data_IF_441768443453
#
_entry.id   IF_441768443453
#
_cell.length_a   1.000
_cell.length_b   1.000
_cell.length_c   1.000
_cell.angle_alpha   90.00
_cell.angle_beta   90.00
_cell.angle_gamma   90.00
#
_symmetry.space_group_name_H-M   'P 1'
#
loop_
_entity.id
_entity.type
_entity.pdbx_description
1 polymer ?
#
# COMPACT_ATOMS: atom_id res chain seq x y z
N UNK A 1 -40.46 -14.87 -11.17
CA UNK A 1 -39.52 -13.85 -10.55
C UNK A 1 -39.46 -14.09 -9.16
N UNK A 2 -38.08 -14.49 -9.42
CA UNK A 2 -36.78 -14.69 -8.28
C UNK A 2 -36.79 -13.89 -7.42
N UNK A 3 -37.86 -13.90 -6.27
CA UNK A 3 -37.79 -13.06 -5.08
C UNK A 3 -35.85 -12.78 -5.01
N UNK A 4 -35.17 -11.71 -4.76
CA UNK A 4 -33.97 -11.25 -4.64
C UNK A 4 -34.06 -10.92 -3.02
N UNK A 5 -34.00 -11.92 -2.39
CA UNK A 5 -33.81 -12.38 -0.87
C UNK A 5 -32.82 -10.67 -0.29
N UNK A 6 -33.78 -10.04 0.34
CA UNK A 6 -33.61 -8.45 0.89
C UNK A 6 -32.01 -8.77 1.57
N UNK A 7 -31.16 -8.26 0.71
CA UNK A 7 -29.32 -8.37 1.58
C UNK A 7 -29.58 -8.09 3.17
N UNK A 8 -28.59 -9.27 3.29
CA UNK A 8 -29.31 -9.35 4.88
C UNK A 8 -28.39 -8.23 5.77
N UNK A 9 -28.77 -7.21 6.55
CA UNK A 9 -27.49 -6.03 6.86
C UNK A 9 -26.91 -6.43 7.54
N UNK A 10 -26.41 -7.31 7.49
CA UNK A 10 -24.87 -8.15 7.76
C UNK A 10 -23.90 -8.61 6.46
N UNK A 11 -24.99 -9.10 5.43
CA UNK A 11 -24.28 -9.02 4.65
C UNK A 11 -23.77 -7.68 4.01
N UNK A 12 -24.40 -6.43 4.06
CA UNK A 12 -24.77 -5.18 3.77
C UNK A 12 -23.28 -4.86 4.63
N UNK A 13 -23.46 -4.54 6.17
CA UNK A 13 -22.35 -4.21 6.24
C UNK A 13 -20.98 -4.93 6.23
N UNK A 14 -20.76 -6.10 5.87
CA UNK A 14 -19.53 -6.72 5.69
C UNK A 14 -18.81 -6.33 4.04
N UNK A 15 -20.17 -6.29 3.10
CA UNK A 15 -19.39 -5.92 2.05
C UNK A 15 -19.01 -3.70 2.27
N UNK A 16 -19.98 -3.00 2.95
CA UNK A 16 -18.89 -1.67 3.13
C UNK A 16 -18.14 -2.15 3.66
N UNK A 17 -17.62 -2.94 4.47
CA UNK A 17 -16.12 -2.84 5.43
C UNK A 17 -15.41 -3.35 4.46
N UNK A 18 -15.61 -4.19 3.68
CA UNK A 18 -14.72 -4.79 2.63
C UNK A 18 -14.26 -3.90 1.40
N UNK A 19 -15.72 -2.70 1.06
CA UNK A 19 -15.21 -1.62 -0.04
C UNK A 19 -14.42 -0.64 1.00
N UNK A 20 -14.70 -0.16 2.39
CA UNK A 20 -13.68 0.69 2.55
C UNK A 20 -12.42 0.31 2.99
N UNK A 21 -12.34 -0.88 3.11
CA UNK A 21 -10.46 -1.86 2.69
C UNK A 21 -10.09 -1.49 1.71
N UNK A 22 -10.52 -1.85 0.72
CA UNK A 22 -10.47 -1.70 -0.78
C UNK A 22 -9.95 -0.60 -1.44
N UNK A 23 -10.99 1.07 -1.06
CA UNK A 23 -10.33 2.30 -1.06
C UNK A 23 -9.12 2.45 -0.70
N UNK A 24 -9.31 2.04 0.72
CA UNK A 24 -8.06 2.36 1.79
C UNK A 24 -6.53 1.78 1.07
N UNK A 25 -6.69 0.62 0.64
CA UNK A 25 -5.43 -0.32 0.39
C UNK A 25 -5.34 0.34 -0.90
N UNK A 26 -6.64 0.87 -2.20
CA UNK A 26 -6.21 1.47 -3.60
C UNK A 26 -5.18 2.97 -3.03
N UNK A 27 -6.08 3.59 -2.29
CA UNK A 27 -5.22 5.15 -2.11
C UNK A 27 -3.65 4.83 -1.90
N UNK A 28 -3.25 3.56 -0.98
CA UNK A 28 -2.16 3.16 -0.17
C UNK A 28 -1.03 3.10 -1.59
N UNK A 29 -1.77 2.26 -2.47
CA UNK A 29 -1.22 2.03 -3.57
C UNK A 29 -0.68 3.27 -4.87
N UNK A 30 -1.74 3.88 -4.86
CA UNK A 30 -1.47 5.47 -5.46
C UNK A 30 -0.50 5.97 -4.86
N UNK A 31 -0.18 6.51 -3.21
CA UNK A 31 0.90 6.95 -2.98
C UNK A 31 2.02 6.53 -3.39
N UNK A 32 1.87 4.86 -3.10
CA UNK A 32 3.01 4.07 -3.09
C UNK A 32 4.25 4.60 -4.46
N UNK A 33 3.07 4.16 -5.59
CA UNK A 33 3.42 4.47 -7.20
C UNK A 33 3.72 6.45 -7.15
N UNK A 34 3.23 7.05 -6.58
CA UNK A 34 3.56 8.55 -6.76
C UNK A 34 5.32 8.81 -6.04
N UNK A 35 5.32 7.99 -4.94
CA UNK A 35 6.85 7.69 -4.30
C UNK A 35 7.80 7.51 -5.51
N UNK A 36 7.80 5.92 -6.05
CA UNK A 36 8.70 5.62 -6.92
C UNK A 36 8.80 6.17 -7.95
N UNK A 37 7.66 7.25 -8.34
CA UNK A 37 7.77 8.31 -9.79
C UNK A 37 9.00 9.40 -9.13
N UNK A 38 8.93 9.51 -7.33
CA UNK A 38 9.94 10.69 -7.34
C UNK A 38 11.33 10.66 -7.20
N UNK A 39 11.06 9.07 -6.62
CA UNK A 39 12.25 8.46 -6.87
C UNK A 39 13.42 8.15 -7.96
N UNK A 40 12.22 7.77 -8.93
CA UNK A 40 12.94 7.62 -10.19
C UNK A 40 13.23 9.00 -10.78
N UNK A 41 12.39 9.75 -10.94
CA UNK A 41 12.72 11.10 -11.51
C UNK A 41 14.61 11.79 -10.36
N UNK A 42 14.27 11.66 -9.42
CA UNK A 42 15.60 11.85 -8.36
C UNK A 42 16.57 11.07 -9.14
N UNK A 43 16.49 9.90 -9.11
CA UNK A 43 17.52 9.22 -9.95
C UNK A 43 17.95 9.53 -11.15
N UNK A 44 17.35 10.02 -12.08
CA UNK A 44 17.13 10.06 -13.83
C UNK A 44 17.80 11.55 -13.92
N UNK A 45 17.30 12.68 -13.21
CA UNK A 45 17.99 13.71 -12.82
C UNK A 45 19.30 14.37 -12.19
N UNK A 46 19.85 13.46 -11.27
CA UNK A 46 20.80 12.95 -10.57
C UNK A 46 20.81 14.23 -9.13
N UNK A 47 19.28 14.23 -8.79
CA UNK A 47 20.05 15.05 -7.37
C UNK A 47 19.93 13.49 -6.52
N UNK A 48 21.36 13.74 -5.95
CA UNK A 48 22.17 13.25 -5.41
C UNK A 48 21.70 13.09 -3.84
N UNK A 49 21.43 14.52 -2.99
CA UNK A 49 21.01 14.70 -1.95
C UNK A 49 19.48 14.16 -2.29
N UNK A 50 18.36 14.03 -3.14
CA UNK A 50 17.29 13.82 -2.77
C UNK A 50 17.15 11.89 -2.83
N UNK A 51 18.31 11.88 -3.64
CA UNK A 51 18.52 10.14 -4.01
C UNK A 51 18.94 9.56 -3.33
N UNK A 52 19.98 9.90 -2.25
CA UNK A 52 20.24 9.18 -0.97
C UNK A 52 19.38 9.25 0.29
N UNK A 53 18.74 10.65 0.48
CA UNK A 53 17.74 10.47 1.10
C UNK A 53 16.50 9.55 1.19
N UNK A 54 15.93 9.39 -0.03
CA UNK A 54 14.89 8.11 -0.28
C UNK A 54 15.44 6.77 -0.37
N UNK A 55 16.66 6.16 -0.78
CA UNK A 55 17.46 4.94 -0.38
C UNK A 55 17.23 4.70 1.37
N UNK A 56 17.75 5.67 1.65
CA UNK A 56 17.85 5.78 3.57
C UNK A 56 16.42 5.33 4.00
N UNK A 57 15.68 5.99 4.05
CA UNK A 57 14.13 6.27 4.06
C UNK A 57 13.85 4.85 3.80
N UNK A 58 13.81 4.43 2.47
CA UNK A 58 13.35 2.75 2.21
C UNK A 58 13.95 2.36 3.11
N UNK A 59 15.35 1.80 3.10
CA UNK A 59 16.04 0.92 3.83
C UNK A 59 15.70 0.81 5.37
N UNK A 60 15.80 2.37 6.00
CA UNK A 60 14.86 1.87 7.44
C UNK A 60 13.76 1.89 6.99
N UNK A 61 12.64 1.62 6.33
CA UNK A 61 11.58 1.28 6.21
C UNK A 61 11.29 -0.28 5.53
N UNK A 62 12.52 -0.87 5.41
CA UNK A 62 12.42 -2.42 5.28
C UNK A 62 13.02 -2.80 6.26
N UNK A 63 13.83 -2.71 6.70
CA UNK A 63 14.94 -3.35 8.41
C UNK A 63 13.56 -3.17 9.33
N UNK A 64 12.53 -2.18 9.41
CA UNK A 64 11.24 -2.31 10.12
C UNK A 64 10.37 -3.19 10.17
N UNK A 65 9.85 -3.37 9.04
CA UNK A 65 9.18 -4.25 7.87
C UNK A 65 9.62 -6.05 7.95
N UNK A 66 10.87 -5.97 7.76
CA UNK A 66 11.65 -7.30 7.68
C UNK A 66 12.11 -7.89 9.27
N UNK A 67 12.07 -7.11 10.10
CA UNK A 67 12.32 -7.56 11.04
C UNK A 67 10.48 -7.82 11.97
N UNK A 68 9.26 -8.23 11.30
CA UNK A 68 8.15 -7.96 11.95
C UNK A 68 7.62 -9.15 10.60
N UNK A 69 8.03 -9.73 10.07
CA UNK A 69 7.92 -11.27 9.28
C UNK A 69 8.54 -11.85 9.93
N UNK A 70 7.60 -12.95 11.10
CA UNK A 70 8.41 -13.69 11.32
C UNK A 70 8.04 -15.22 10.58
N UNK A 71 9.46 -15.69 9.54
CA UNK A 71 9.93 -16.94 9.17
C UNK A 71 10.20 -16.54 7.67
N UNK A 72 11.36 -16.06 7.23
CA UNK A 72 11.78 -15.80 5.77
C UNK A 72 13.55 -16.19 6.66
N UNK A 73 14.11 -17.05 7.22
CA UNK A 73 15.34 -17.16 7.47
C UNK A 73 15.53 -18.87 6.70
N UNK A 74 15.27 -19.62 5.94
CA UNK A 74 16.19 -20.37 5.22
C UNK A 74 17.64 -20.86 5.86
#
# INVERSE_FOLDING_TARGET
MSEIEPCCQQCSRQYNKLLSTYWYQRRQIRKMRKAFAAIECALTHKCDHATEFIIGECEEHRGRYEQRCPGQRE
#
